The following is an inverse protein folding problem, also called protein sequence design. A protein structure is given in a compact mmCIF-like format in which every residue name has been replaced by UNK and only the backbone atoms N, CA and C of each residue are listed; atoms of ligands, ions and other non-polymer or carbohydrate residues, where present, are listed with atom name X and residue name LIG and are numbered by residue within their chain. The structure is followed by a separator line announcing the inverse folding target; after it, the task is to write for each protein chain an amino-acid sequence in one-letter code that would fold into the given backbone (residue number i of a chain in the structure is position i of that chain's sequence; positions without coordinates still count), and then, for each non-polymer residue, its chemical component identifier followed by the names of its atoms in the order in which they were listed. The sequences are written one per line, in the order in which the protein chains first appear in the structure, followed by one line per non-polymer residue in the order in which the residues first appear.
data_IF_055730019187
#
_entry.id   IF_055730019187
#
_cell.length_a   1.000
_cell.length_b   1.000
_cell.length_c   1.000
_cell.angle_alpha   90.00
_cell.angle_beta   90.00
_cell.angle_gamma   90.00
#
_symmetry.space_group_name_H-M   'P 1'
#
loop_
_entity.id
_entity.type
_entity.pdbx_description
1 polymer ?
#
# COMPACT_ATOMS: atom_id res chain seq x y z
N UNK A 1 55.11 23.69 -16.26
CA UNK A 1 56.20 24.73 -15.57
C UNK A 1 55.64 26.10 -17.24
N UNK A 2 55.10 27.08 -16.66
CA UNK A 2 54.79 28.61 -17.16
C UNK A 2 52.93 29.04 -16.24
N UNK A 3 53.81 29.72 -15.18
CA UNK A 3 54.51 30.82 -15.05
C UNK A 3 53.22 32.25 -15.57
N UNK A 4 52.60 32.54 -14.77
CA UNK A 4 52.03 34.14 -14.91
C UNK A 4 51.30 34.85 -15.86
N UNK A 5 49.88 34.86 -15.58
CA UNK A 5 49.53 36.55 -15.74
C UNK A 5 48.31 36.91 -14.83
N UNK A 6 48.14 37.84 -13.62
CA UNK A 6 46.79 37.95 -12.70
C UNK A 6 46.95 39.33 -13.59
N UNK A 7 45.48 39.75 -13.82
CA UNK A 7 44.46 41.01 -13.77
C UNK A 7 43.50 40.51 -12.96
N UNK A 8 43.82 41.78 -11.61
CA UNK A 8 42.51 42.60 -11.11
C UNK A 8 41.39 43.33 -12.49
N UNK A 9 40.90 43.27 -11.51
CA UNK A 9 39.67 44.35 -12.02
C UNK A 9 38.70 44.75 -10.94
N UNK A 10 38.79 45.67 -10.30
CA UNK A 10 38.16 46.04 -9.11
C UNK A 10 36.60 46.92 -10.03
N UNK A 11 35.10 46.50 -9.32
CA UNK A 11 34.19 47.69 -9.30
C UNK A 11 33.76 48.08 -8.37
N UNK A 12 33.57 49.18 -8.24
CA UNK A 12 33.04 50.14 -6.93
C UNK A 12 31.69 50.09 -7.50
N UNK A 13 30.79 50.39 -6.49
CA UNK A 13 29.31 51.27 -6.62
C UNK A 13 28.53 50.88 -5.42
N UNK A 14 29.12 52.48 -5.27
CA UNK A 14 27.90 53.39 -3.92
C UNK A 14 27.02 52.74 -3.54
N UNK A 15 26.84 53.08 -2.06
CA UNK A 15 25.88 52.77 -1.07
C UNK A 15 25.27 54.46 -0.85
N UNK A 16 23.63 54.02 -1.15
CA UNK A 16 22.85 54.87 -1.15
C UNK A 16 21.96 54.86 0.34
N UNK A 17 22.18 55.92 0.63
CA UNK A 17 21.48 55.94 2.77
C UNK A 17 20.16 56.63 2.04
N UNK A 18 19.29 55.75 2.70
CA UNK A 18 17.83 55.80 2.56
C UNK A 18 17.48 56.47 4.44
N UNK A 19 17.00 57.38 4.38
CA UNK A 19 16.24 58.10 5.29
C UNK A 19 15.16 56.74 6.29
N UNK A 20 15.62 57.04 7.32
CA UNK A 20 14.40 56.50 8.61
C UNK A 20 13.57 57.74 8.64
N UNK A 21 12.13 57.31 8.04
CA UNK A 21 11.17 58.01 8.26
C UNK A 21 10.50 57.18 9.32
N UNK A 22 10.23 57.96 10.56
CA UNK A 22 9.55 57.58 11.79
C UNK A 22 7.94 57.22 11.72
N UNK A 23 7.32 56.07 10.81
CA UNK A 23 5.58 56.30 10.90
C UNK A 23 5.13 56.04 12.01
N UNK A 24 4.27 57.19 11.82
CA UNK A 24 3.44 57.06 13.33
C UNK A 24 2.35 55.83 13.10
N UNK A 25 2.45 54.93 13.64
CA UNK A 25 1.23 53.91 13.83
C UNK A 25 -0.16 54.09 13.95
N UNK A 26 -0.82 54.40 13.43
CA UNK A 26 -2.36 54.31 13.31
C UNK A 26 -3.13 52.66 13.94
N UNK A 27 -3.64 52.64 15.35
CA UNK A 27 -4.06 51.88 16.06
C UNK A 27 -4.95 50.82 14.67
N UNK A 28 -4.12 49.44 14.49
CA UNK A 28 -4.68 48.56 13.62
C UNK A 28 -6.17 48.11 13.99
N UNK A 29 -6.54 48.30 13.01
CA UNK A 29 -8.38 47.57 12.96
C UNK A 29 -8.75 46.17 13.54
N UNK A 30 -8.83 46.13 14.63
CA UNK A 30 -9.27 44.68 14.91
C UNK A 30 -9.89 43.63 13.70
N UNK A 31 -9.02 42.95 13.16
CA UNK A 31 -9.63 41.80 11.83
C UNK A 31 -10.55 40.78 12.47
N UNK A 32 -11.67 41.18 12.23
CA UNK A 32 -12.76 39.93 12.26
C UNK A 32 -11.64 38.37 11.98
N UNK A 33 -11.57 37.76 12.92
CA UNK A 33 -11.01 36.35 12.73
C UNK A 33 -12.43 35.35 11.79
N UNK A 34 -11.74 35.24 10.59
CA UNK A 34 -12.42 34.21 9.51
C UNK A 34 -13.04 33.03 10.33
N UNK A 35 -14.29 32.70 10.32
CA UNK A 35 -15.00 32.15 11.17
C UNK A 35 -14.60 30.57 10.11
N UNK A 36 -13.50 30.13 10.80
CA UNK A 36 -13.63 28.55 10.02
C UNK A 36 -15.02 27.53 9.99
N UNK A 37 -15.09 27.97 8.45
CA UNK A 37 -16.14 26.98 7.67
C UNK A 37 -15.22 25.92 8.03
N UNK A 38 -16.07 24.92 9.39
CA UNK A 38 -15.90 23.61 9.59
C UNK A 38 -16.06 23.16 8.35
N UNK A 39 -15.00 22.67 7.15
CA UNK A 39 -14.74 21.97 6.28
C UNK A 39 -14.59 20.29 6.95
N UNK A 40 -16.45 19.79 6.39
CA UNK A 40 -16.63 18.61 6.76
C UNK A 40 -15.73 17.38 5.46
N UNK A 41 -14.49 16.99 6.03
CA UNK A 41 -13.92 16.07 5.30
C UNK A 41 -15.18 15.11 5.36
N UNK A 42 -15.65 14.67 3.59
CA UNK A 42 -16.55 14.08 3.79
C UNK A 42 -15.56 12.51 4.25
N UNK A 43 -16.27 11.87 5.71
CA UNK A 43 -16.41 10.50 5.53
C UNK A 43 -16.37 9.41 4.77
N UNK A 44 -15.65 9.21 3.78
CA UNK A 44 -15.36 8.00 2.67
C UNK A 44 -16.07 7.01 3.13
N UNK A 45 -17.30 6.77 2.92
CA UNK A 45 -18.15 5.34 3.33
C UNK A 45 -17.60 4.26 2.56
N UNK A 46 -16.91 3.71 2.93
CA UNK A 46 -15.99 2.68 2.17
C UNK A 46 -17.44 1.57 2.03
N UNK A 47 -17.82 1.55 0.88
CA UNK A 47 -18.26 0.64 0.45
C UNK A 47 -18.05 -1.04 -0.02
N UNK A 48 -18.13 -1.84 0.88
CA UNK A 48 -17.72 -3.09 0.87
C UNK A 48 -18.76 -3.79 -0.53
N UNK A 49 -18.11 -4.07 -1.74
CA UNK A 49 -18.49 -5.15 -2.95
C UNK A 49 -18.90 -6.19 -2.95
N UNK A 50 -19.52 -7.16 -2.98
CA UNK A 50 -19.76 -9.20 -2.73
C UNK A 50 -18.58 -9.38 -4.23
N UNK A 51 -18.39 -10.10 -4.16
CA UNK A 51 -16.99 -11.16 -5.26
C UNK A 51 -18.66 -12.32 -5.91
N UNK A 52 -19.40 -11.57 -6.84
CA UNK A 52 -20.13 -12.53 -7.37
C UNK A 52 -20.07 -13.91 -7.64
N UNK A 53 -18.70 -14.29 -8.06
CA UNK A 53 -18.39 -15.45 -8.57
C UNK A 53 -17.18 -15.81 -7.69
N UNK A 54 -17.01 -16.25 -6.50
CA UNK A 54 -15.72 -16.13 -5.86
C UNK A 54 -14.91 -18.25 -6.38
N UNK A 55 -13.67 -17.59 -6.65
CA UNK A 55 -13.39 -18.84 -6.93
C UNK A 55 -12.88 -19.54 -5.45
N UNK A 56 -12.79 -20.56 -5.34
CA UNK A 56 -12.46 -21.21 -4.40
C UNK A 56 -11.15 -22.17 -4.53
N UNK A 57 -10.00 -21.89 -3.95
CA UNK A 57 -8.90 -22.23 -4.37
C UNK A 57 -8.36 -23.51 -3.23
N UNK A 58 -8.17 -24.65 -4.11
CA UNK A 58 -7.72 -26.13 -3.54
C UNK A 58 -6.47 -26.68 -3.64
N UNK A 59 -6.01 -27.03 -3.29
CA UNK A 59 -4.69 -28.04 -3.30
C UNK A 59 -4.91 -28.50 -4.98
N UNK A 60 -6.26 -29.07 -5.44
CA UNK A 60 -6.38 -29.99 -6.51
C UNK A 60 -6.36 -28.41 -7.80
N UNK A 61 -6.81 -27.29 -7.58
CA UNK A 61 -7.12 -26.09 -9.10
C UNK A 61 -6.10 -25.75 -8.73
N UNK A 62 -5.18 -25.14 -7.14
CA UNK A 62 -4.51 -23.99 -7.19
C UNK A 62 -3.04 -24.31 -8.31
N UNK A 63 -3.10 -25.60 -9.02
CA UNK A 63 -2.08 -25.55 -10.14
C UNK A 63 -2.89 -25.26 -11.46
N UNK A 64 -3.06 -24.69 -11.23
CA UNK A 64 -3.96 -23.45 -12.85
C UNK A 64 -3.99 -22.64 -12.78
N UNK A 65 -2.87 -21.95 -11.32
CA UNK A 65 -2.85 -20.65 -11.55
C UNK A 65 -1.02 -20.26 -10.92
N UNK A 66 -0.55 -20.98 -11.93
CA UNK A 66 0.66 -21.38 -12.20
C UNK A 66 1.62 -19.69 -12.88
N UNK A 67 1.22 -19.09 -13.86
CA UNK A 67 1.75 -18.14 -14.62
C UNK A 67 0.71 -17.13 -14.39
N UNK A 68 1.09 -16.00 -14.07
CA UNK A 68 0.49 -14.52 -14.16
C UNK A 68 -0.29 -13.85 -15.82
N UNK A 69 -0.60 -14.44 -17.07
CA UNK A 69 -0.91 -14.91 -17.88
C UNK A 69 -2.07 -15.63 -17.86
N UNK A 70 -2.41 -16.74 -16.98
CA UNK A 70 -3.36 -17.58 -16.55
C UNK A 70 -4.44 -16.76 -15.57
N UNK A 71 -4.08 -15.87 -15.00
CA UNK A 71 -4.68 -14.66 -14.28
C UNK A 71 -5.42 -13.93 -15.34
N UNK A 72 -6.78 -14.17 -15.32
CA UNK A 72 -7.63 -13.88 -16.64
C UNK A 72 -7.53 -12.64 -16.73
N UNK A 73 -7.34 -11.51 -16.12
CA UNK A 73 -7.28 -10.26 -15.82
C UNK A 73 -7.02 -9.54 -14.66
N UNK A 74 -5.25 -8.73 -15.18
CA UNK A 74 -4.88 -7.92 -14.09
C UNK A 74 -5.17 -6.95 -12.92
N UNK A 75 -6.16 -7.84 -12.37
CA UNK A 75 -6.84 -7.14 -10.90
C UNK A 75 -6.72 -7.42 -9.66
N UNK A 76 -7.10 -6.65 -8.82
CA UNK A 76 -6.66 -6.94 -7.49
C UNK A 76 -7.23 -8.28 -7.08
N UNK A 77 -8.58 -8.98 -7.09
CA UNK A 77 -8.71 -9.94 -6.90
C UNK A 77 -7.72 -11.12 -7.33
N UNK A 78 -7.66 -11.38 -8.75
CA UNK A 78 -6.87 -12.24 -9.45
C UNK A 78 -5.34 -12.06 -9.10
N UNK A 79 -4.67 -11.08 -8.55
CA UNK A 79 -3.34 -11.08 -7.70
C UNK A 79 -3.03 -12.05 -6.57
N UNK A 80 -4.73 -11.43 -5.89
CA UNK A 80 -4.60 -12.06 -3.90
C UNK A 80 -4.55 -13.59 -4.69
N UNK A 81 -5.45 -14.07 -5.72
CA UNK A 81 -5.64 -15.16 -6.23
C UNK A 81 -4.60 -16.27 -6.24
N UNK A 82 -3.57 -15.69 -7.16
CA UNK A 82 -2.41 -16.21 -7.56
C UNK A 82 -1.67 -16.16 -6.24
N UNK A 83 -1.43 -15.37 -5.09
CA UNK A 83 -0.71 -15.35 -3.98
C UNK A 83 -0.87 -16.69 -3.56
N UNK A 84 -2.13 -17.03 -2.85
CA UNK A 84 -2.50 -17.88 -2.60
C UNK A 84 -2.42 -19.22 -2.62
N UNK A 85 -2.88 -19.04 -4.41
CA UNK A 85 -2.89 -20.64 -4.74
C UNK A 85 -1.12 -21.23 -5.00
N UNK A 86 0.02 -20.21 -4.97
CA UNK A 86 1.42 -20.38 -4.73
C UNK A 86 1.63 -20.70 -3.59
N UNK A 87 1.00 -20.10 -2.37
CA UNK A 87 0.72 -20.68 -0.74
C UNK A 87 0.71 -21.70 -0.41
N UNK A 88 -0.89 -22.18 -1.68
CA UNK A 88 -1.29 -23.89 -1.23
C UNK A 88 -0.03 -24.71 -1.93
N UNK A 89 0.33 -24.36 -3.18
CA UNK A 89 1.57 -25.02 -3.97
C UNK A 89 2.90 -25.10 -3.26
N UNK A 90 2.86 -24.69 -1.97
CA UNK A 90 4.60 -24.50 -1.50
C UNK A 90 5.73 -24.29 -2.37
N UNK A 91 5.43 -23.31 -3.44
CA UNK A 91 6.10 -22.42 -4.33
C UNK A 91 6.46 -20.84 -4.37
N UNK A 92 7.30 -20.37 -4.78
CA UNK A 92 7.95 -18.88 -4.83
C UNK A 92 7.45 -18.24 -5.67
N UNK A 93 6.30 -18.28 -6.09
CA UNK A 93 5.70 -17.63 -7.77
C UNK A 93 4.97 -16.72 -6.65
N UNK A 94 4.44 -16.52 -5.61
CA UNK A 94 3.72 -15.49 -5.25
C UNK A 94 5.06 -13.98 -4.82
N UNK A 95 6.34 -14.36 -4.92
CA UNK A 95 7.50 -13.39 -4.83
C UNK A 95 6.77 -12.14 -6.14
N UNK A 96 5.98 -12.23 -7.15
CA UNK A 96 6.40 -11.93 -8.52
C UNK A 96 5.15 -11.02 -8.02
N UNK A 97 3.87 -10.86 -7.07
CA UNK A 97 3.12 -10.50 -6.67
C UNK A 97 3.27 -9.45 -5.25
N UNK A 98 4.59 -9.81 -4.33
CA UNK A 98 4.46 -9.33 -3.17
C UNK A 98 5.91 -7.95 -3.76
N UNK A 99 5.38 -6.88 -2.91
CA UNK A 99 6.69 -6.16 -2.89
C UNK A 99 7.06 -5.52 -1.63
N UNK A 100 7.84 -6.26 -0.65
CA UNK A 100 8.68 -6.64 0.45
C UNK A 100 9.54 -5.65 0.05
N UNK A 101 10.31 -4.75 -0.70
CA UNK A 101 11.08 -3.29 -0.56
C UNK A 101 10.36 -1.69 -0.71
N UNK A 102 9.39 -2.04 0.09
CA UNK A 102 8.46 -0.93 -0.36
C UNK A 102 7.88 -0.42 1.44
N UNK A 103 7.56 0.81 1.75
CA UNK A 103 7.44 1.36 3.33
C UNK A 103 6.73 0.56 4.37
N UNK A 104 6.09 -0.64 3.96
CA UNK A 104 5.87 -1.58 4.83
C UNK A 104 6.84 -3.27 5.08
N UNK A 105 7.95 -3.42 4.66
CA UNK A 105 8.22 -4.44 4.26
C UNK A 105 8.71 -5.58 5.17
N UNK A 106 9.46 -5.12 6.31
CA UNK A 106 9.46 -5.44 7.47
C UNK A 106 8.28 -6.69 8.21
N UNK A 107 6.94 -5.68 8.03
CA UNK A 107 5.58 -6.11 8.47
C UNK A 107 5.06 -7.40 7.47
N UNK A 108 5.23 -6.90 5.89
CA UNK A 108 4.94 -7.69 4.81
C UNK A 108 5.55 -9.28 5.26
N UNK A 109 6.90 -9.16 5.47
CA UNK A 109 7.75 -10.11 5.78
C UNK A 109 7.18 -11.17 6.87
N UNK A 110 6.98 -10.33 8.51
CA UNK A 110 6.22 -10.82 9.12
C UNK A 110 5.59 -11.22 9.26
N UNK A 111 5.14 -11.84 8.12
CA UNK A 111 3.62 -11.83 8.03
C UNK A 111 3.91 -13.27 6.95
N UNK A 112 4.53 -12.99 5.84
CA UNK A 112 4.70 -14.21 5.02
C UNK A 112 6.03 -15.55 6.25
N UNK A 113 6.51 -14.72 7.03
CA UNK A 113 7.04 -15.61 8.07
C UNK A 113 6.16 -17.01 8.99
N UNK A 114 4.92 -16.00 9.47
CA UNK A 114 3.63 -16.79 9.75
C UNK A 114 3.24 -17.94 8.21
N UNK A 115 2.84 -17.52 7.43
CA UNK A 115 2.39 -18.29 6.54
C UNK A 115 2.97 -19.58 6.21
N UNK A 116 4.67 -19.38 6.27
CA UNK A 116 5.18 -20.54 6.04
C UNK A 116 5.35 -21.78 7.04
N UNK A 117 4.63 -21.43 8.46
CA UNK A 117 4.21 -22.18 9.08
C UNK A 117 3.33 -22.81 9.27
N UNK A 118 2.41 -22.32 8.28
CA UNK A 118 0.40 -23.17 8.29
C UNK A 118 0.69 -23.94 7.03
N UNK A 119 -0.17 -24.79 6.82
CA UNK A 119 -0.80 -25.60 5.35
C UNK A 119 -1.86 -24.50 5.19
N UNK A 120 -2.34 -23.80 3.65
CA UNK A 120 -3.73 -23.16 3.27
C UNK A 120 -4.13 -24.21 2.55
N UNK A 121 -5.34 -25.00 3.48
CA UNK A 121 -6.39 -26.15 2.91
C UNK A 121 -7.29 -25.89 1.82
N UNK A 122 -8.53 -24.48 1.97
CA UNK A 122 -9.09 -24.03 1.63
C UNK A 122 -8.73 -22.28 0.92
N UNK A 123 -9.11 -21.41 0.86
CA UNK A 123 -9.29 -19.94 0.43
C UNK A 123 -10.32 -19.65 -0.65
N UNK A 124 -11.07 -18.57 -0.57
CA UNK A 124 -11.64 -17.97 -0.85
C UNK A 124 -11.86 -16.39 -0.64
N UNK A 125 -12.00 -15.64 -2.13
CA UNK A 125 -12.37 -13.94 -1.58
C UNK A 125 -13.68 -13.78 -1.79
N UNK A 126 -14.35 -13.34 -1.47
CA UNK A 126 -15.74 -12.02 -0.46
C UNK A 126 -16.31 -11.49 -1.08
N UNK A 127 -15.22 -10.52 -0.13
CA UNK A 127 -15.62 -8.56 -0.86
C UNK A 127 -14.27 -7.89 -1.21
N UNK A 128 -14.82 -6.77 -1.55
CA UNK A 128 -13.52 -5.46 -2.06
C UNK A 128 -14.37 -4.53 -1.67
N UNK A 129 -13.08 -3.72 -1.55
CA UNK A 129 -13.54 -1.96 -1.21
C UNK A 129 -12.04 -0.98 -1.96
N UNK A 130 -12.67 -0.57 -2.53
CA UNK A 130 -11.82 0.83 -2.87
C UNK A 130 -11.24 1.57 -1.70
N UNK A 131 -9.75 1.75 -1.63
CA UNK A 131 -9.59 2.75 -0.50
C UNK A 131 -9.03 3.75 -1.24
N UNK A 132 -8.53 3.45 -2.20
CA UNK A 132 -8.40 4.64 -3.82
C UNK A 132 -8.52 4.25 -4.45
N UNK A 133 -9.62 4.94 -5.70
CA UNK A 133 -10.15 4.80 -6.84
C UNK A 133 -9.60 4.17 -7.87
N UNK A 134 -9.64 2.83 -8.55
CA UNK A 134 -8.81 2.27 -9.62
C UNK A 134 -7.27 2.08 -8.88
N UNK A 135 -6.86 2.08 -7.84
CA UNK A 135 -5.43 2.87 -7.47
C UNK A 135 -4.97 1.61 -6.09
N UNK A 136 -6.05 1.66 -5.00
CA UNK A 136 -5.90 0.41 -4.13
C UNK A 136 -6.73 0.08 -3.70
N UNK A 137 -7.33 -1.20 -3.55
CA UNK A 137 -8.05 -1.71 -2.61
C UNK A 137 -7.67 -3.01 -1.46
N UNK A 138 -8.64 -2.87 -0.12
CA UNK A 138 -8.92 -3.82 0.49
C UNK A 138 -9.75 -5.44 -0.16
N UNK A 139 -9.41 -6.05 0.11
CA UNK A 139 -9.97 -7.59 -0.29
C UNK A 139 -10.26 -8.69 0.72
N UNK A 140 -11.63 -9.07 1.23
CA UNK A 140 -11.97 -9.60 2.33
C UNK A 140 -11.43 -11.33 1.76
N UNK A 141 -10.89 -11.84 2.22
CA UNK A 141 -10.58 -13.32 2.11
C UNK A 141 -11.11 -14.39 3.31
N UNK A 142 -11.17 -15.25 2.99
CA UNK A 142 -11.81 -16.53 3.86
C UNK A 142 -10.94 -17.65 3.50
N UNK A 143 -10.48 -18.55 4.57
CA UNK A 143 -9.22 -19.32 4.04
C UNK A 143 -9.61 -20.39 5.82
N UNK A 144 -9.00 -21.63 5.28
CA UNK A 144 -9.26 -22.47 6.12
C UNK A 144 -7.83 -23.30 5.98
N UNK A 145 -7.19 -23.15 7.19
CA UNK A 145 -5.41 -23.29 7.82
C UNK A 145 -5.56 -24.70 8.37
N UNK A 146 -4.36 -24.93 8.03
CA UNK A 146 -3.62 -26.21 9.35
C UNK A 146 -2.42 -26.14 9.98
N UNK A 147 -2.50 -25.73 11.04
CA UNK A 147 -1.60 -25.60 12.37
C UNK A 147 -1.06 -26.82 13.15
N UNK A 148 -0.51 -27.23 12.97
CA UNK A 148 0.32 -28.85 13.27
C UNK A 148 -1.07 -29.75 13.00
N UNK A 149 -1.46 -30.51 13.78
CA UNK A 149 -2.86 -31.37 13.36
C UNK A 149 -3.94 -30.56 13.42
N UNK A 150 -4.27 -29.54 13.81
CA UNK A 150 -5.39 -28.56 14.03
C UNK A 150 -6.05 -27.45 13.01
N UNK A 151 -7.36 -27.69 12.37
CA UNK A 151 -7.80 -27.38 11.51
C UNK A 151 -8.58 -25.80 11.88
N UNK A 152 -8.08 -24.46 11.48
CA UNK A 152 -8.52 -23.17 11.48
C UNK A 152 -9.45 -22.25 10.25
N UNK A 153 -10.56 -21.79 10.85
CA UNK A 153 -10.69 -20.91 9.72
C UNK A 153 -10.50 -19.39 9.89
N UNK A 154 -9.80 -19.05 9.10
CA UNK A 154 -9.63 -17.12 9.09
C UNK A 154 -10.21 -16.42 8.00
N UNK A 155 -10.61 -15.23 8.90
CA UNK A 155 -11.28 -14.31 7.75
C UNK A 155 -10.38 -13.27 8.26
N UNK A 156 -9.82 -12.33 7.19
CA UNK A 156 -9.18 -11.13 6.86
C UNK A 156 -8.91 -10.18 5.43
N UNK A 157 -8.60 -9.66 5.99
CA UNK A 157 -8.22 -8.72 4.46
C UNK A 157 -6.53 -8.48 3.78
N UNK A 158 -6.33 -8.55 2.41
CA UNK A 158 -5.42 -8.00 1.91
C UNK A 158 -5.42 -6.89 1.17
N UNK A 159 -4.33 -6.13 1.35
CA UNK A 159 -4.15 -4.88 0.71
C UNK A 159 -3.07 -4.81 -0.88
N UNK A 160 -3.91 -4.46 -1.66
CA UNK A 160 -3.17 -4.88 -2.46
C UNK A 160 -3.44 -3.52 -3.90
N UNK A 161 -2.17 -2.77 -4.11
CA UNK A 161 -2.59 -1.70 -4.98
C UNK A 161 -1.55 -1.57 -5.97
N UNK A 162 -1.87 -0.85 -7.09
CA UNK A 162 -1.41 -0.58 -8.36
C UNK A 162 0.03 0.44 -8.34
N UNK A 163 1.18 0.08 -9.42
CA UNK A 163 2.03 0.43 -9.40
C UNK A 163 2.83 0.24 -10.97
N UNK A 164 2.84 1.58 -11.37
CA UNK A 164 3.58 0.89 -13.33
C UNK A 164 2.39 0.06 -14.48
N UNK A 165 1.40 0.09 -13.19
CA UNK A 165 0.29 -0.55 -14.04
C UNK A 165 -0.03 -2.03 -13.49
N UNK A 166 1.12 -2.56 -12.42
CA UNK A 166 1.07 -4.20 -11.91
C UNK A 166 0.55 -4.08 -10.62
N UNK A 167 -0.24 -4.83 -10.34
CA UNK A 167 -0.80 -5.06 -9.08
C UNK A 167 -0.14 -5.47 -7.98
N UNK A 168 -0.19 -5.62 -6.51
CA UNK A 168 0.65 -5.89 -5.88
C UNK A 168 0.08 -6.10 -4.49
N UNK A 169 0.57 -7.23 -3.49
CA UNK A 169 -0.10 -7.29 -2.50
C UNK A 169 1.11 -6.42 -1.29
N UNK A 170 0.60 -5.44 -0.65
CA UNK A 170 1.22 -4.77 0.27
C UNK A 170 1.32 -5.37 1.97
N UNK A 171 -0.04 -6.13 2.00
CA UNK A 171 -0.13 -6.74 3.60
C UNK A 171 -0.99 -7.83 3.11
N UNK A 172 -0.73 -8.74 3.95
CA UNK A 172 -1.22 -10.18 4.16
C UNK A 172 -2.93 -10.16 5.74
N UNK A 173 -3.60 -11.22 5.05
CA UNK A 173 -4.58 -11.62 6.70
C UNK A 173 -3.33 -11.67 7.78
N UNK A 174 -3.71 -11.06 8.83
CA UNK A 174 -2.94 -12.07 10.34
C UNK A 174 -3.51 -12.89 10.60
N UNK A 175 -2.14 -14.01 10.61
CA UNK A 175 -2.61 -15.74 11.03
C UNK A 175 -2.35 -15.62 12.83
N UNK A 176 -3.56 -15.32 13.54
CA UNK A 176 -3.37 -15.74 15.05
C UNK A 176 -3.05 -17.03 15.29
N UNK A 177 -2.31 -17.58 15.42
CA UNK A 177 -1.29 -18.59 15.51
C UNK A 177 -1.46 -19.08 17.17
N UNK A 178 -1.45 -18.17 18.06
CA UNK A 178 -1.20 -18.16 19.34
C UNK A 178 -3.26 -18.82 19.51
N UNK A 179 -2.92 -20.03 19.86
CA UNK A 179 -4.02 -21.23 20.36
C UNK A 179 -3.93 -20.85 22.27
N UNK A 180 -4.96 -20.17 22.47
CA UNK A 180 -5.32 -20.18 24.02
C UNK A 180 -5.14 -21.93 24.32
#
# INVERSE_FOLDING_TARGET
MRIFLTIMLVALSAFSFSQEETIELAPVPVKEEPQTAKVSVPQNNLVWTAIEQPIVITPQNAKNFMTYEGIYERTPESVVNYFFASQIRKDKLWEKVVMSQYWRGDLLQAQLDQYEKVTIVKFNLVSKTATVPNQRFWVRVDMEIKVGEKVKEVTGESDVIVLGGDWFILSLPVLDLISK
#
